data_IF_554854570962
#
_entry.id   IF_554854570962
#
_cell.length_a   1.000
_cell.length_b   1.000
_cell.length_c   1.000
_cell.angle_alpha   90.00
_cell.angle_beta   90.00
_cell.angle_gamma   90.00
#
_symmetry.space_group_name_H-M   'P 1'
#
loop_
_entity.id
_entity.type
_entity.pdbx_description
1 polymer ?
#
# COMPACT_ATOMS: atom_id res chain seq x y z
N UNK A 1 -14.78 2.87 -24.85
CA UNK A 1 -14.80 4.38 -24.01
C UNK A 1 -13.81 4.38 -22.85
N UNK A 2 -12.51 5.15 -22.92
CA UNK A 2 -12.02 5.02 -21.59
C UNK A 2 -12.67 5.97 -20.78
N UNK A 3 -12.95 5.76 -19.59
CA UNK A 3 -13.06 6.33 -18.33
C UNK A 3 -12.70 7.53 -18.44
N UNK A 4 -13.40 8.83 -18.56
CA UNK A 4 -12.55 10.20 -17.92
C UNK A 4 -11.76 10.42 -17.13
N UNK A 5 -10.80 10.80 -17.33
CA UNK A 5 -9.89 11.64 -16.43
C UNK A 5 -10.52 12.47 -15.87
N UNK A 6 -11.07 11.92 -14.47
CA UNK A 6 -11.69 13.19 -13.27
C UNK A 6 -10.01 13.82 -12.68
N UNK A 7 -10.22 14.94 -13.32
CA UNK A 7 -9.32 15.95 -13.15
C UNK A 7 -9.58 16.31 -11.20
N UNK A 8 -8.14 16.14 -10.35
CA UNK A 8 -8.66 16.29 -8.88
C UNK A 8 -8.45 17.79 -8.98
N UNK A 9 -9.62 17.84 -8.17
CA UNK A 9 -9.75 19.12 -7.86
C UNK A 9 -8.55 19.99 -7.05
N UNK A 10 -8.43 21.22 -7.72
CA UNK A 10 -7.26 21.59 -6.93
C UNK A 10 -7.35 22.20 -5.75
N UNK A 11 -6.90 22.52 -4.17
CA UNK A 11 -6.87 22.58 -3.11
C UNK A 11 -7.77 24.32 -2.85
N UNK A 12 -8.64 24.34 -2.14
CA UNK A 12 -8.95 25.74 -2.01
C UNK A 12 -8.24 26.56 -1.62
N UNK A 13 -8.40 27.61 -2.04
CA UNK A 13 -7.29 29.16 -1.03
C UNK A 13 -6.09 28.90 -0.96
N UNK A 14 -5.10 28.17 -2.09
CA UNK A 14 -3.62 28.59 -2.34
C UNK A 14 -2.95 28.02 -0.97
N UNK A 15 -3.09 27.29 -0.15
CA UNK A 15 -2.83 26.26 0.80
C UNK A 15 -2.18 25.59 0.45
N UNK A 16 -0.87 25.20 0.54
CA UNK A 16 -0.04 23.78 0.14
C UNK A 16 -0.37 22.69 1.12
N UNK A 17 -0.68 21.71 0.23
CA UNK A 17 -1.29 20.35 1.03
C UNK A 17 -0.25 19.51 1.06
N UNK A 18 0.06 19.37 2.85
CA UNK A 18 0.90 18.26 2.95
C UNK A 18 0.97 16.32 2.87
N UNK A 19 1.31 15.96 2.06
CA UNK A 19 1.45 14.32 2.39
C UNK A 19 2.60 13.84 2.50
N UNK A 20 2.98 13.12 3.49
CA UNK A 20 3.58 11.76 4.32
C UNK A 20 3.71 10.50 2.99
N UNK A 21 4.24 9.92 2.66
CA UNK A 21 4.32 8.92 2.06
C UNK A 21 5.47 7.91 2.39
N UNK A 22 4.89 7.05 3.31
CA UNK A 22 5.69 5.90 3.78
C UNK A 22 6.15 4.38 2.55
N UNK A 23 7.15 4.41 1.84
CA UNK A 23 7.12 3.11 0.59
C UNK A 23 7.76 2.49 1.82
N UNK A 24 7.90 1.04 0.62
CA UNK A 24 8.03 -0.23 0.96
C UNK A 24 9.49 -0.46 0.72
N UNK A 25 10.45 0.19 -0.11
CA UNK A 25 11.72 0.05 -1.02
C UNK A 25 11.43 0.79 -2.54
N UNK A 26 12.22 0.21 -3.32
CA UNK A 26 12.72 -0.01 -4.60
C UNK A 26 12.85 -0.81 -4.91
N UNK A 27 12.69 -2.38 -4.63
CA UNK A 27 12.62 -3.75 -4.53
C UNK A 27 12.20 -4.17 -6.49
N UNK A 28 11.75 -3.32 -7.21
CA UNK A 28 10.75 -3.92 -8.66
C UNK A 28 10.57 -2.78 -9.25
N UNK A 29 10.81 -2.70 -10.44
CA UNK A 29 10.38 -1.23 -11.42
C UNK A 29 8.88 -1.17 -11.04
N UNK A 30 7.80 -2.14 -10.81
CA UNK A 30 6.98 -1.33 -10.39
C UNK A 30 6.85 -0.40 -9.63
N UNK A 31 7.27 -1.09 -8.27
CA UNK A 31 7.75 -0.13 -7.10
C UNK A 31 8.42 1.30 -7.51
N UNK A 32 9.06 0.73 -8.28
CA UNK A 32 9.67 2.72 -8.95
C UNK A 32 8.90 3.54 -9.61
N UNK A 33 7.81 2.88 -10.42
CA UNK A 33 7.36 3.47 -11.01
C UNK A 33 6.02 4.07 -10.45
N UNK A 34 5.80 3.26 -9.34
CA UNK A 34 4.86 3.79 -8.04
C UNK A 34 5.22 5.15 -7.02
N UNK A 35 6.32 4.57 -6.75
CA UNK A 35 7.06 6.36 -6.15
C UNK A 35 7.20 7.17 -7.24
N UNK A 36 7.66 7.14 -8.45
CA UNK A 36 7.58 8.26 -9.35
C UNK A 36 5.91 8.63 -9.60
N UNK A 37 5.16 8.16 -9.84
CA UNK A 37 3.37 8.39 -9.84
C UNK A 37 3.53 9.43 -8.43
N UNK A 38 3.96 9.08 -7.06
CA UNK A 38 3.55 9.74 -6.56
C UNK A 38 4.15 11.09 -6.05
N UNK A 39 5.87 11.42 -6.45
CA UNK A 39 6.38 12.21 -6.67
C UNK A 39 5.93 13.43 -7.88
N UNK A 40 5.42 12.60 -8.85
CA UNK A 40 4.93 13.62 -10.02
C UNK A 40 3.32 14.38 -9.48
N UNK A 41 2.76 13.20 -8.96
CA UNK A 41 1.56 13.77 -8.61
C UNK A 41 1.40 14.75 -7.33
N UNK A 42 2.06 14.54 -6.32
CA UNK A 42 2.27 15.60 -5.26
C UNK A 42 3.22 15.88 -5.13
N UNK A 43 3.06 16.87 -6.71
CA UNK A 43 4.00 18.34 -6.58
C UNK A 43 4.10 19.16 -6.11
N UNK A 44 5.16 20.22 -5.65
CA UNK A 44 4.77 21.81 -5.83
C UNK A 44 3.79 22.21 -6.88
N UNK A 45 4.02 21.73 -8.04
CA UNK A 45 3.20 22.15 -9.05
C UNK A 45 1.99 22.49 -9.30
N UNK A 46 1.36 20.66 -8.37
CA UNK A 46 0.03 20.49 -8.14
C UNK A 46 -0.47 21.11 -7.11
N UNK A 47 -0.17 21.98 -6.17
CA UNK A 47 -0.31 22.44 -5.19
C UNK A 47 -0.18 21.67 -3.64
N UNK A 48 1.34 20.73 -3.53
CA UNK A 48 1.37 19.60 -2.59
C UNK A 48 3.09 19.60 -2.11
N UNK A 49 3.46 19.46 -1.18
CA UNK A 49 4.16 18.96 -0.12
C UNK A 49 4.92 18.05 -0.20
N UNK A 50 5.24 16.72 -0.83
CA UNK A 50 5.68 15.25 -0.62
C UNK A 50 6.71 14.79 0.55
N UNK A 51 6.77 14.83 1.64
CA UNK A 51 7.40 14.51 2.25
C UNK A 51 7.74 12.52 2.10
N UNK A 52 8.32 12.01 1.35
CA UNK A 52 8.96 10.57 0.54
C UNK A 52 9.89 10.08 1.55
N UNK A 53 9.47 8.98 2.28
CA UNK A 53 10.84 8.47 2.64
C UNK A 53 10.38 6.60 1.98
N UNK A 54 12.00 5.95 1.48
CA UNK A 54 11.95 4.71 1.43
C UNK A 54 12.49 4.00 2.53
N UNK A 55 11.74 3.31 3.08
CA UNK A 55 11.89 2.47 4.43
C UNK A 55 13.07 1.00 4.30
N UNK A 56 13.31 0.72 3.44
CA UNK A 56 14.08 0.24 2.20
C UNK A 56 13.49 -1.50 3.40
N UNK A 57 12.62 -1.79 3.42
CA UNK A 57 11.69 -3.06 3.07
C UNK A 57 12.13 -3.17 5.04
N UNK A 58 12.25 -2.09 5.70
CA UNK A 58 12.55 -2.24 7.01
C UNK A 58 11.22 -2.12 7.73
N UNK A 59 10.44 -2.74 8.31
CA UNK A 59 8.85 -2.52 8.81
C UNK A 59 9.11 -1.46 10.47
N UNK A 60 9.89 -1.51 11.14
CA UNK A 60 9.92 -0.77 12.40
C UNK A 60 10.79 0.56 11.77
N UNK A 61 11.46 0.44 11.01
CA UNK A 61 11.52 1.75 9.85
C UNK A 61 10.28 2.68 9.86
N UNK A 62 9.55 1.87 9.24
CA UNK A 62 8.48 2.17 8.03
C UNK A 62 7.37 2.87 8.82
N UNK A 63 7.18 2.28 10.71
CA UNK A 63 6.74 2.68 11.77
C UNK A 63 7.05 4.04 12.63
N UNK A 64 8.67 3.95 12.49
CA UNK A 64 8.91 5.54 12.98
C UNK A 64 8.60 6.83 11.91
N UNK A 65 8.75 6.21 10.99
CA UNK A 65 8.77 7.52 9.73
C UNK A 65 6.83 7.43 9.75
N UNK A 66 6.22 6.56 10.22
CA UNK A 66 4.44 7.38 10.00
C UNK A 66 4.54 8.00 11.54
N UNK A 67 5.49 7.54 12.50
CA UNK A 67 5.73 8.48 13.92
C UNK A 67 6.24 10.03 13.08
N UNK A 68 7.28 10.21 12.64
CA UNK A 68 7.59 11.38 11.77
C UNK A 68 6.76 12.22 11.28
N UNK A 69 5.88 11.63 10.60
CA UNK A 69 5.23 12.35 10.02
C UNK A 69 4.23 12.77 10.65
N UNK A 70 3.72 12.17 11.67
CA UNK A 70 2.52 12.63 12.47
C UNK A 70 2.74 13.70 13.74
N UNK A 71 4.53 13.41 13.74
CA UNK A 71 5.15 14.98 14.48
C UNK A 71 5.19 16.26 14.51
N UNK A 72 5.25 15.99 12.37
CA UNK A 72 5.54 16.84 11.49
C UNK A 72 4.13 17.68 11.21
N UNK A 73 3.11 16.89 11.83
CA UNK A 73 1.57 17.82 11.67
C UNK A 73 1.33 17.81 10.16
N UNK A 74 1.43 16.35 9.35
CA UNK A 74 0.80 16.52 7.81
C UNK A 74 -0.25 16.62 7.56
N UNK A 75 -0.38 17.14 6.66
CA UNK A 75 -2.58 17.13 6.34
C UNK A 75 -3.07 15.74 5.80
N UNK A 76 -2.30 14.54 5.38
CA UNK A 76 -2.05 13.14 5.27
C UNK A 76 -0.97 12.33 4.52
N UNK A 77 -1.17 11.05 5.14
CA UNK A 77 -0.13 9.75 5.31
C UNK A 77 -0.76 8.64 4.65
N UNK A 78 -0.23 8.33 3.55
CA UNK A 78 0.02 7.49 2.69
C UNK A 78 1.35 6.36 3.29
N UNK A 79 0.32 5.26 3.24
CA UNK A 79 1.24 4.41 3.72
C UNK A 79 0.93 2.77 2.79
N UNK A 80 2.00 2.13 2.00
CA UNK A 80 2.11 0.95 1.34
C UNK A 80 2.86 0.20 2.52
N UNK A 81 2.26 -0.77 3.00
CA UNK A 81 2.47 -1.20 4.46
C UNK A 81 3.71 -2.75 4.17
N UNK A 82 4.84 -2.94 4.75
CA UNK A 82 5.76 -4.17 4.47
C UNK A 82 5.06 -5.18 4.96
N UNK A 83 4.73 -5.17 6.45
CA UNK A 83 4.01 -6.21 6.80
C UNK A 83 2.48 -5.83 7.34
N UNK A 84 1.75 -7.15 7.37
CA UNK A 84 0.18 -6.92 7.56
C UNK A 84 -0.12 -6.36 9.00
N UNK A 85 0.66 -7.12 9.67
CA UNK A 85 0.31 -7.07 10.73
C UNK A 85 1.30 -5.56 12.13
N UNK A 86 0.91 -5.14 13.09
CA UNK A 86 1.82 -4.48 14.00
C UNK A 86 1.24 -2.83 14.09
N UNK A 87 0.67 -2.51 12.85
CA UNK A 87 -0.35 -1.23 12.86
C UNK A 87 -1.13 -0.23 13.58
N UNK A 88 -1.73 -1.28 14.53
CA UNK A 88 -2.82 -0.65 15.34
C UNK A 88 -2.19 0.48 16.33
N UNK A 89 -1.16 0.17 16.94
CA UNK A 89 -0.80 1.31 17.62
C UNK A 89 -0.43 2.94 16.78
N UNK A 90 0.50 2.74 15.77
CA UNK A 90 0.83 4.17 15.42
C UNK A 90 -0.67 4.25 13.97
N UNK A 91 -1.47 3.49 14.21
CA UNK A 91 -3.08 4.18 13.42
C UNK A 91 -3.60 4.97 14.48
N UNK A 92 -3.61 4.16 15.81
CA UNK A 92 -4.16 4.89 16.57
C UNK A 92 -3.75 5.99 16.95
N UNK A 93 -2.23 6.42 17.11
CA UNK A 93 -1.44 7.67 17.21
C UNK A 93 -1.98 8.93 16.18
N UNK A 94 -2.05 8.27 14.52
CA UNK A 94 -2.54 9.29 13.47
C UNK A 94 -3.92 9.44 13.67
N UNK A 95 -4.99 8.64 14.16
CA UNK A 95 -6.08 9.26 14.24
C UNK A 95 -6.34 9.83 15.28
N UNK A 96 -5.53 9.72 16.79
CA UNK A 96 -5.79 10.76 17.88
C UNK A 96 -5.08 12.08 17.47
N UNK A 97 -4.07 11.62 16.66
CA UNK A 97 -3.60 13.61 16.22
C UNK A 97 -4.47 14.08 14.99
N UNK A 98 -5.73 13.40 15.11
CA UNK A 98 -6.64 13.87 13.72
C UNK A 98 -5.93 13.72 12.19
N UNK A 99 -5.40 13.38 11.74
CA UNK A 99 -4.20 12.75 10.33
C UNK A 99 -4.77 11.67 9.67
N UNK A 100 -5.56 12.19 8.19
CA UNK A 100 -5.97 11.02 7.83
C UNK A 100 -4.87 9.99 7.16
N UNK A 101 -5.22 8.51 7.28
CA UNK A 101 -4.23 7.54 6.75
C UNK A 101 -4.96 7.19 5.55
N UNK A 102 -4.28 6.91 4.40
CA UNK A 102 -4.56 6.23 3.39
C UNK A 102 -3.55 4.59 3.37
N UNK A 103 -4.33 3.89 3.10
CA UNK A 103 -3.31 2.46 3.19
C UNK A 103 -3.42 2.10 1.49
N UNK A 104 -2.29 1.76 0.84
CA UNK A 104 -2.21 1.63 -0.85
C UNK A 104 -1.46 0.57 -1.05
N UNK A 105 -1.94 -0.60 -2.08
CA UNK A 105 -1.21 -1.67 -2.72
C UNK A 105 -1.39 -2.58 -1.85
N UNK A 106 -0.84 -2.73 -0.71
CA UNK A 106 -0.95 -3.42 0.53
C UNK A 106 -1.89 -3.35 1.30
N UNK A 107 -2.11 -4.25 1.96
CA UNK A 107 -3.41 -4.19 3.49
C UNK A 107 -2.81 -4.49 4.93
N UNK A 108 -3.12 -3.68 5.92
CA UNK A 108 -2.69 -4.23 7.55
C UNK A 108 -3.92 -4.79 7.76
N UNK A 109 -3.18 -5.70 8.90
CA UNK A 109 -4.05 -6.44 10.03
C UNK A 109 -4.48 -5.33 10.98
N UNK A 110 -5.37 -4.15 10.61
CA UNK A 110 -5.71 -3.22 12.02
C UNK A 110 -7.23 -3.29 11.63
N UNK A 111 -8.27 -2.61 12.53
CA UNK A 111 -9.40 -2.55 12.43
C UNK A 111 -9.84 -1.23 11.27
N UNK A 112 -10.55 -1.22 10.43
CA UNK A 112 -11.35 -0.66 9.07
C UNK A 112 -11.01 0.86 9.92
N UNK A 113 -11.54 1.64 11.45
CA UNK A 113 -11.88 2.49 12.16
C UNK A 113 -10.27 3.48 11.99
N UNK A 114 -9.29 2.60 12.07
CA UNK A 114 -8.13 3.02 12.62
C UNK A 114 -6.99 4.04 11.55
N UNK A 115 -7.92 3.57 10.13
CA UNK A 115 -7.53 4.48 8.47
C UNK A 115 -8.85 5.04 7.74
N UNK A 116 -8.41 5.75 7.17
CA UNK A 116 -9.49 6.56 6.09
C UNK A 116 -10.06 5.55 5.06
N UNK A 117 -9.19 5.04 4.33
CA UNK A 117 -9.21 4.73 2.97
C UNK A 117 -7.85 3.76 2.74
N UNK A 118 -8.51 2.26 2.00
CA UNK A 118 -7.27 1.59 1.97
C UNK A 118 -7.79 1.37 0.39
N UNK A 119 -6.88 1.17 -0.81
CA UNK A 119 -6.82 1.17 -2.21
C UNK A 119 -5.68 0.06 -2.85
N UNK A 120 -6.12 -1.15 -3.33
CA UNK A 120 -5.44 -2.17 -3.22
C UNK A 120 -5.99 -2.83 -4.27
N UNK A 121 -5.21 -4.25 -4.58
CA UNK A 121 -5.58 -5.63 -5.29
C UNK A 121 -5.98 -6.36 -4.76
N UNK A 122 -6.99 -7.14 -4.62
CA UNK A 122 -7.50 -8.43 -4.19
C UNK A 122 -6.88 -9.72 -4.57
N UNK A 123 -5.35 -9.79 -3.38
CA UNK A 123 -4.61 -10.63 -2.98
C UNK A 123 -4.95 -11.99 -3.25
N UNK A 124 -6.32 -12.24 -2.68
CA UNK A 124 -6.90 -13.46 -2.53
C UNK A 124 -7.45 -14.48 -4.06
N UNK A 125 -7.81 -12.89 -5.00
CA UNK A 125 -8.58 -13.52 -5.85
C UNK A 125 -7.55 -13.71 -7.07
N UNK A 126 -6.24 -12.75 -6.99
CA UNK A 126 -5.15 -13.14 -7.76
C UNK A 126 -4.27 -14.33 -7.21
N UNK A 127 -4.37 -14.95 -6.42
CA UNK A 127 -4.26 -16.32 -5.84
C UNK A 127 -5.13 -17.62 -6.39
N UNK A 128 -6.16 -16.80 -6.55
CA UNK A 128 -7.21 -18.11 -6.86
C UNK A 128 -7.25 -18.30 -8.14
N UNK A 129 -7.42 -16.80 -9.12
CA UNK A 129 -7.23 -17.44 -10.23
C UNK A 129 -5.60 -17.55 -11.32
N UNK A 130 -4.83 -17.72 -10.41
CA UNK A 130 -3.45 -18.59 -10.42
C UNK A 130 -3.69 -20.25 -10.20
N UNK A 131 -4.18 -20.27 -8.93
CA UNK A 131 -4.51 -21.76 -8.49
C UNK A 131 -5.75 -22.55 -10.08
N UNK A 132 -6.83 -21.87 -10.36
CA UNK A 132 -7.97 -22.00 -11.31
C UNK A 132 -7.28 -22.56 -12.75
N UNK A 133 -6.36 -21.28 -13.09
CA UNK A 133 -5.30 -21.61 -14.23
C UNK A 133 -4.22 -22.58 -14.50
N UNK A 134 -3.47 -22.95 -13.18
CA UNK A 134 -3.33 -24.43 -12.97
C UNK A 134 -3.48 -25.56 -13.02
N UNK A 135 -4.58 -25.80 -12.37
CA UNK A 135 -5.95 -26.71 -12.20
C UNK A 135 -6.01 -27.26 -13.70
N UNK A 136 -6.78 -25.99 -14.35
CA UNK A 136 -7.09 -26.06 -15.81
C UNK A 136 -5.83 -26.68 -16.91
N UNK A 137 -5.04 -26.17 -16.61
CA UNK A 137 -3.44 -26.73 -17.21
C UNK A 137 -3.04 -28.31 -17.17
N UNK A 138 -3.26 -28.36 -15.78
CA UNK A 138 -2.56 -29.59 -15.58
C UNK A 138 -3.79 -30.77 -15.76
N UNK A 139 -5.26 -30.50 -15.83
CA UNK A 139 -6.46 -31.34 -16.61
C UNK A 139 -6.32 -32.63 -15.42
N UNK A 140 -6.12 -32.63 -14.59
CA UNK A 140 -6.28 -33.26 -13.58
C UNK A 140 -4.94 -34.73 -13.26
N UNK A 141 -3.40 -34.00 -13.82
CA UNK A 141 -2.74 -34.85 -14.09
C UNK A 141 -1.65 -34.20 -12.37
N UNK A 142 -0.64 -35.35 -12.01
CA UNK A 142 -0.26 -34.79 -10.80
C UNK A 142 1.18 -34.05 -11.01
N UNK A 143 1.11 -33.55 -10.13
CA UNK A 143 2.37 -32.24 -10.63
C UNK A 143 2.73 -32.05 -8.90
N UNK A 144 4.16 -31.57 -9.22
CA UNK A 144 5.08 -31.45 -7.91
C UNK A 144 5.42 -29.59 -8.56
N UNK A 145 4.37 -28.85 -7.58
CA UNK A 145 4.61 -27.54 -7.79
C UNK A 145 5.20 -27.14 -6.73
N UNK A 146 6.34 -26.04 -7.03
CA UNK A 146 7.19 -24.79 -6.35
C UNK A 146 7.11 -23.64 -6.22
N UNK A 147 6.68 -23.11 -4.84
CA UNK A 147 6.25 -21.76 -5.12
C UNK A 147 7.32 -20.51 -4.45
N UNK A 148 7.43 -19.77 -4.71
CA UNK A 148 8.77 -18.82 -4.60
C UNK A 148 7.61 -17.69 -3.99
N UNK A 149 7.65 -17.38 -2.48
CA UNK A 149 6.79 -16.66 -1.55
C UNK A 149 7.53 -15.27 -2.04
N UNK A 150 6.46 -14.08 -1.45
CA UNK A 150 7.20 -12.88 -1.17
C UNK A 150 8.00 -12.39 0.11
N UNK A 151 7.48 -11.33 0.44
CA UNK A 151 8.21 -10.70 1.64
C UNK A 151 7.21 -11.56 2.71
N UNK A 152 7.98 -12.41 3.81
CA UNK A 152 7.49 -12.40 4.82
C UNK A 152 6.59 -11.85 5.88
N UNK A 153 4.85 -12.12 6.13
CA UNK A 153 4.22 -11.38 6.74
C UNK A 153 3.64 -9.86 5.72
N UNK A 154 3.58 -9.72 3.98
CA UNK A 154 2.94 -9.10 3.59
C UNK A 154 1.87 -9.67 3.59
N UNK A 155 1.02 -8.67 3.16
CA UNK A 155 -0.67 -9.06 2.87
C UNK A 155 -0.95 -9.80 1.15
N UNK A 156 0.28 -9.29 0.35
CA UNK A 156 0.30 -9.48 -0.79
C UNK A 156 0.82 -11.30 -1.23
N UNK A 157 1.76 -11.42 -0.20
CA UNK A 157 2.35 -12.93 0.19
C UNK A 157 1.37 -14.32 1.07
N UNK A 158 0.44 -13.31 1.97
CA UNK A 158 -0.45 -13.90 2.41
C UNK A 158 -1.68 -14.01 1.39
N UNK A 159 -2.26 -13.01 1.30
CA UNK A 159 -3.87 -13.94 0.36
C UNK A 159 -3.28 -14.74 -0.81
N UNK A 160 -1.98 -14.26 -1.73
CA UNK A 160 -2.09 -14.92 -2.90
C UNK A 160 -1.65 -16.58 -2.46
N UNK A 161 -1.10 -16.90 -1.24
CA UNK A 161 -0.90 -17.99 -0.81
C UNK A 161 -2.25 -18.77 -0.36
N UNK A 162 -2.96 -18.09 0.27
CA UNK A 162 -4.42 -18.52 0.88
C UNK A 162 -4.87 -18.46 -0.91
N UNK A 163 -5.42 -17.40 -1.42
CA UNK A 163 -6.42 -17.55 -2.75
C UNK A 163 -5.77 -19.20 -3.34
N UNK A 164 -4.54 -19.19 -3.88
CA UNK A 164 -4.08 -20.56 -4.40
C UNK A 164 -4.20 -21.67 -3.61
N UNK A 165 -4.15 -22.13 -2.65
CA UNK A 165 -4.43 -23.19 -1.78
C UNK A 165 -5.96 -23.49 -1.74
N UNK A 166 -7.23 -22.36 -1.79
CA UNK A 166 -8.46 -22.18 -2.09
C UNK A 166 -8.85 -23.39 -3.16
N UNK A 167 -8.18 -23.37 -4.02
CA UNK A 167 -8.01 -24.59 -5.04
C UNK A 167 -7.19 -25.75 -5.05
#
# INVERSE_FOLDING_TARGET
EAPAEEEAAPAADGEVVTVGFAQVGHESDWRAANTKNYQDTFSAENGYELSFVDCDNDHAVQIETVRGFIEQELDYICIAPIQSAGWDTVLQEAQDAGIPVLIVDRAVDAADTLYTTALGCDMVAEGEAAGNWLAEYLDGADANILVIEGSVGASATLGRTEGFNNI
#
